data_IF_757339843644
#
_entry.id   IF_757339843644
#
_cell.length_a   1.000
_cell.length_b   1.000
_cell.length_c   1.000
_cell.angle_alpha   90.00
_cell.angle_beta   90.00
_cell.angle_gamma   90.00
#
_symmetry.space_group_name_H-M   'P 1'
#
loop_
_entity.id
_entity.type
_entity.pdbx_description
1 polymer ?
#
# COMPACT_ATOMS: atom_id res chain seq x y z
N UNK A 1 17.47 -14.80 -1.27
CA UNK A 1 17.14 -14.70 -0.43
C UNK A 1 14.92 -14.79 -0.25
N UNK A 2 14.44 -15.36 0.40
CA UNK A 2 13.02 -15.38 0.02
C UNK A 2 12.50 -14.23 0.86
N UNK A 3 11.38 -13.47 -0.17
CA UNK A 3 11.08 -11.94 0.22
C UNK A 3 10.15 -12.04 1.31
N UNK A 4 9.86 -12.92 1.84
CA UNK A 4 9.13 -13.00 3.61
C UNK A 4 10.15 -12.76 4.75
N UNK A 5 11.47 -13.59 4.10
CA UNK A 5 12.61 -12.91 4.92
C UNK A 5 13.44 -11.80 5.04
N UNK A 6 13.33 -10.96 3.87
CA UNK A 6 13.34 -9.95 3.53
C UNK A 6 12.23 -9.25 4.32
N UNK A 7 10.93 -8.99 4.00
CA UNK A 7 10.19 -8.19 4.65
C UNK A 7 10.21 -8.21 6.53
N UNK A 8 10.82 -9.36 6.84
CA UNK A 8 10.52 -9.83 8.27
C UNK A 8 11.82 -8.71 8.50
N UNK A 9 13.09 -8.89 8.48
CA UNK A 9 14.60 -8.11 8.58
C UNK A 9 13.90 -6.56 8.18
N UNK A 10 13.14 -5.83 7.21
CA UNK A 10 12.80 -4.83 7.14
C UNK A 10 12.00 -3.98 8.46
N UNK A 11 10.96 -5.24 9.01
CA UNK A 11 10.35 -4.65 10.27
C UNK A 11 10.99 -4.92 10.86
N UNK A 12 10.90 -6.17 11.50
CA UNK A 12 11.68 -6.26 13.00
C UNK A 12 13.32 -5.56 13.20
N UNK A 13 13.59 -4.40 12.47
CA UNK A 13 14.96 -3.62 12.95
C UNK A 13 14.32 -2.36 12.72
N UNK A 14 13.98 -1.20 12.94
CA UNK A 14 14.22 -0.06 12.66
C UNK A 14 14.83 0.49 13.65
N UNK A 15 15.25 0.05 14.70
CA UNK A 15 15.80 0.66 15.93
C UNK A 15 18.04 1.06 15.19
N UNK A 16 18.29 0.12 14.76
CA UNK A 16 19.55 -0.21 14.56
C UNK A 16 20.53 0.67 13.15
N UNK A 17 19.31 1.16 12.40
CA UNK A 17 19.60 2.49 11.23
C UNK A 17 19.83 3.73 10.87
N UNK A 18 19.48 4.28 11.85
CA UNK A 18 19.46 5.63 11.95
C UNK A 18 18.22 6.32 11.20
N UNK A 19 17.71 5.82 10.25
CA UNK A 19 16.87 5.92 8.98
C UNK A 19 15.27 5.94 10.22
N UNK A 20 14.56 7.27 9.47
CA UNK A 20 13.18 7.76 9.99
C UNK A 20 12.60 6.05 9.36
N UNK A 21 12.50 5.54 10.60
CA UNK A 21 11.08 4.01 10.19
C UNK A 21 10.49 4.38 9.57
N UNK A 22 10.46 2.81 8.46
CA UNK A 22 9.19 3.16 7.17
C UNK A 22 8.29 3.23 7.21
N UNK A 23 7.36 3.46 8.64
CA UNK A 23 6.34 3.46 8.79
C UNK A 23 6.02 4.55 9.77
N UNK A 24 6.88 5.53 9.59
CA UNK A 24 6.39 6.83 10.37
C UNK A 24 5.17 7.25 10.54
N UNK A 25 4.10 7.84 11.34
CA UNK A 25 3.20 8.24 11.21
C UNK A 25 3.34 9.90 10.29
N UNK A 26 4.45 10.55 10.44
CA UNK A 26 4.97 11.69 9.48
C UNK A 26 5.03 11.38 8.21
N UNK A 27 5.27 10.21 7.53
CA UNK A 27 5.43 9.83 6.21
C UNK A 27 4.01 9.01 6.12
N UNK A 28 3.39 8.61 6.95
CA UNK A 28 2.00 8.81 6.28
C UNK A 28 0.96 9.69 5.82
N UNK A 29 1.16 10.51 6.88
CA UNK A 29 0.62 12.07 7.01
C UNK A 29 0.78 12.71 5.43
N UNK A 30 2.23 12.24 5.13
CA UNK A 30 2.99 12.86 4.26
C UNK A 30 2.07 12.46 3.00
N UNK A 31 2.39 11.48 3.29
CA UNK A 31 1.68 10.65 1.64
C UNK A 31 0.07 11.07 1.60
N UNK A 32 -0.58 10.38 2.71
CA UNK A 32 -2.32 10.71 2.27
C UNK A 32 -2.77 12.38 2.08
N UNK A 33 -1.46 12.97 2.58
CA UNK A 33 -2.22 14.60 2.61
C UNK A 33 -1.76 14.82 0.84
N UNK A 34 -0.49 14.10 0.31
CA UNK A 34 -0.35 14.20 -1.07
C UNK A 34 -1.33 14.03 -2.04
N UNK A 35 -1.74 12.83 -1.36
CA UNK A 35 -2.86 11.74 -1.96
C UNK A 35 -4.47 13.34 -2.13
N UNK A 36 -4.81 14.00 -1.22
CA UNK A 36 -5.97 14.80 -1.43
C UNK A 36 -7.20 13.83 -1.19
N UNK A 37 -7.09 13.20 -0.54
CA UNK A 37 -8.41 12.13 -0.30
C UNK A 37 -9.69 12.96 0.08
N UNK A 38 -9.94 14.26 0.27
CA UNK A 38 -11.21 14.65 0.68
C UNK A 38 -12.42 14.48 -0.60
N UNK A 39 -12.05 14.43 -1.48
CA UNK A 39 -13.32 14.52 -2.31
C UNK A 39 -13.07 13.26 -3.03
N UNK A 40 -12.05 12.15 -2.64
CA UNK A 40 -12.19 10.23 -3.02
C UNK A 40 -12.80 9.47 -2.65
N UNK A 41 -13.67 8.74 -3.58
CA UNK A 41 -15.07 7.95 -3.60
C UNK A 41 -14.57 6.65 -3.54
N UNK A 42 -13.47 6.10 -4.08
CA UNK A 42 -13.05 4.95 -3.80
C UNK A 42 -11.17 4.86 -4.06
N UNK A 43 -10.68 4.53 -3.35
CA UNK A 43 -9.14 4.10 -2.69
C UNK A 43 -9.67 2.53 -2.51
N UNK A 44 -7.62 2.86 -3.38
CA UNK A 44 -6.99 0.79 -2.44
C UNK A 44 -6.05 1.26 -1.93
N UNK A 45 -5.22 0.35 -1.00
CA UNK A 45 -3.95 0.59 -0.59
C UNK A 45 -3.43 -1.21 -0.75
N UNK A 46 -2.12 -0.42 -1.25
CA UNK A 46 -1.51 -2.14 -1.70
C UNK A 46 -0.60 -2.54 -0.79
N UNK A 47 -0.68 -3.27 0.17
CA UNK A 47 0.33 -3.63 1.22
C UNK A 47 0.66 -3.12 2.54
N UNK A 48 -0.56 -2.98 2.75
CA UNK A 48 -0.50 -2.44 3.94
C UNK A 48 0.33 -2.03 5.53
N UNK A 49 1.06 -3.34 5.83
CA UNK A 49 1.81 -3.74 6.40
C UNK A 49 1.98 -3.73 8.14
N UNK A 50 2.37 -2.70 9.03
CA UNK A 50 1.21 -2.86 10.63
C UNK A 50 -0.09 -1.65 10.02
N UNK A 51 -0.09 -1.42 9.18
CA UNK A 51 -1.69 -0.29 9.31
C UNK A 51 -1.86 1.12 9.19
N UNK A 52 0.01 1.76 9.63
CA UNK A 52 -0.16 2.92 9.51
C UNK A 52 -0.96 3.62 8.70
N UNK A 53 -0.36 3.56 7.34
CA UNK A 53 -1.07 4.29 6.27
C UNK A 53 -2.15 3.92 6.72
N UNK A 54 -2.91 2.64 6.47
CA UNK A 54 -4.32 2.04 6.56
C UNK A 54 -5.10 3.48 7.74
N UNK A 55 -4.52 3.46 8.86
CA UNK A 55 -4.86 4.45 9.83
C UNK A 55 -5.22 6.18 9.29
N UNK A 56 -4.34 6.34 9.04
CA UNK A 56 -4.01 7.89 8.01
C UNK A 56 -5.14 8.06 7.08
N UNK A 57 -5.24 6.76 6.31
CA UNK A 57 -6.11 6.98 5.30
C UNK A 57 -7.74 7.51 5.29
N UNK A 58 -8.22 6.16 6.71
CA UNK A 58 -9.30 6.41 6.92
C UNK A 58 -9.77 7.22 8.06
N UNK A 59 -8.72 8.11 8.19
CA UNK A 59 -9.37 9.69 9.14
C UNK A 59 -9.12 10.38 7.94
N UNK A 60 -8.73 10.14 6.98
CA UNK A 60 -9.03 11.27 5.95
C UNK A 60 -9.95 11.22 4.81
N UNK A 61 -10.16 9.93 4.37
CA UNK A 61 -11.41 9.85 2.97
C UNK A 61 -13.09 10.36 3.92
N UNK A 62 -14.06 10.47 3.26
CA UNK A 62 -15.03 11.13 3.10
C UNK A 62 -16.29 9.80 3.52
N UNK A 63 -17.31 10.53 4.34
CA UNK A 63 -17.84 9.14 4.42
C UNK A 63 -18.98 8.92 3.94
N UNK A 64 -18.51 7.27 3.65
CA UNK A 64 -19.18 6.45 2.06
C UNK A 64 -17.79 6.54 1.20
N UNK A 65 -16.76 6.55 1.18
CA UNK A 65 -15.68 6.41 0.50
C UNK A 65 -15.52 5.25 0.25
N UNK A 66 -15.41 4.47 -0.49
CA UNK A 66 -15.25 2.86 -0.73
C UNK A 66 -13.65 2.70 -0.79
N UNK A 67 -13.41 2.49 0.74
CA UNK A 67 -12.14 1.72 0.87
C UNK A 67 -11.44 0.21 1.37
N UNK A 68 -10.81 -0.22 0.52
CA UNK A 68 -10.23 -1.39 1.08
C UNK A 68 -8.78 -1.69 0.34
N UNK A 69 -7.88 -2.62 1.57
CA UNK A 69 -6.52 -3.12 1.46
C UNK A 69 -6.42 -4.28 0.58
N UNK A 70 -5.26 -4.59 0.32
CA UNK A 70 -4.62 -5.65 -0.36
C UNK A 70 -3.26 -5.91 0.08
N UNK A 71 -3.58 -7.13 1.04
CA UNK A 71 -1.77 -7.51 1.99
C UNK A 71 -1.91 -9.00 1.62
N UNK A 72 -0.48 -9.19 1.23
CA UNK A 72 -0.44 -11.16 1.15
C UNK A 72 -0.10 -11.67 2.41
N UNK A 73 1.10 -10.87 3.34
CA UNK A 73 1.23 -11.48 4.25
C UNK A 73 -0.21 -11.83 5.20
N UNK A 74 0.18 -12.71 6.22
CA UNK A 74 -1.07 -12.99 7.15
C UNK A 74 -1.01 -12.27 7.83
N UNK A 75 0.28 -12.30 8.53
CA UNK A 75 0.69 -11.41 9.98
C UNK A 75 0.49 -10.05 9.43
N UNK A 76 0.29 -9.35 8.84
CA UNK A 76 0.49 -7.81 8.46
C UNK A 76 -1.63 -7.89 8.01
N UNK A 77 -1.78 -8.86 7.56
CA UNK A 77 -3.70 -8.64 7.50
C UNK A 77 -4.03 -8.65 9.00
N UNK A 78 -3.76 -9.40 9.75
CA UNK A 78 -4.05 -9.56 11.35
C UNK A 78 -3.48 -8.00 11.49
N UNK A 79 -2.53 -7.81 11.66
CA UNK A 79 -1.76 -6.09 12.19
C UNK A 79 -2.75 -5.22 11.88
N UNK A 80 -3.41 -5.60 10.56
CA UNK A 80 -3.81 -4.33 10.01
C UNK A 80 -5.17 -3.96 10.59
N UNK A 81 -6.03 -5.32 10.84
CA UNK A 81 -7.28 -5.23 11.07
C UNK A 81 -7.51 -5.02 12.76
N UNK A 82 -6.57 -5.41 13.40
CA UNK A 82 -5.92 -5.08 15.01
C UNK A 82 -6.06 -3.57 15.33
N UNK A 83 -5.68 -3.16 14.15
CA UNK A 83 -5.10 -1.49 14.14
C UNK A 83 -6.17 -0.54 14.12
N UNK A 84 -6.87 -1.45 12.75
CA UNK A 84 -7.66 -0.68 12.14
C UNK A 84 -9.04 -1.06 12.20
N UNK A 85 -9.89 -1.72 13.27
CA UNK A 85 -11.32 -2.62 13.03
C UNK A 85 -12.16 -1.94 12.29
N UNK A 86 -12.67 -2.89 11.60
CA UNK A 86 -13.68 -2.67 10.53
C UNK A 86 -13.15 -2.33 8.97
N UNK A 87 -11.89 -2.25 9.27
CA UNK A 87 -11.23 -1.89 7.80
C UNK A 87 -11.57 -3.77 6.56
N UNK A 88 -11.38 -3.06 5.79
CA UNK A 88 -11.70 -4.39 4.98
C UNK A 88 -9.98 -4.78 4.22
N UNK A 89 -10.01 -5.76 4.88
CA UNK A 89 -8.32 -6.13 4.06
C UNK A 89 -8.62 -7.52 3.97
N UNK A 90 -8.16 -7.74 2.48
CA UNK A 90 -8.41 -8.90 1.30
C UNK A 90 -6.81 -9.38 1.34
N UNK A 91 -6.59 -10.78 1.98
CA UNK A 91 -5.31 -11.35 1.95
C UNK A 91 -5.19 -12.09 0.64
N UNK A 92 -4.48 -11.48 -0.74
CA UNK A 92 -4.62 -11.13 -1.91
C UNK A 92 -3.29 -10.34 -2.28
N UNK A 93 -3.09 -10.40 -3.65
CA UNK A 93 -2.23 -10.07 -4.27
C UNK A 93 -2.76 -8.57 -4.90
N UNK A 94 -2.15 -7.80 -5.18
CA UNK A 94 -2.37 -5.63 -5.26
C UNK A 94 -2.77 -6.71 -7.06
N UNK A 95 -2.19 -7.29 -7.90
CA UNK A 95 -2.23 -7.56 -8.95
C UNK A 95 -3.71 -7.86 -9.49
N UNK A 96 -4.85 -8.65 -8.52
CA UNK A 96 -6.38 -8.49 -8.23
C UNK A 96 -6.94 -7.55 -7.97
N UNK A 97 -6.56 -6.58 -7.83
CA UNK A 97 -7.07 -5.32 -7.53
C UNK A 97 -8.64 -4.76 -8.33
N UNK A 98 -8.82 -5.52 -9.27
CA UNK A 98 -9.57 -5.07 -10.61
C UNK A 98 -10.72 -6.22 -9.99
N UNK A 99 -10.75 -7.07 -9.41
CA UNK A 99 -11.59 -8.35 -9.06
C UNK A 99 -12.23 -7.60 -7.70
N UNK A 100 -11.56 -7.24 -6.78
CA UNK A 100 -12.20 -6.39 -5.92
C UNK A 100 -12.80 -4.99 -5.51
N UNK A 101 -12.37 -4.21 -6.64
CA UNK A 101 -12.96 -3.10 -7.13
C UNK A 101 -14.71 -3.67 -7.84
N UNK A 102 -14.65 -4.39 -8.83
CA UNK A 102 -16.04 -4.62 -9.15
C UNK A 102 -16.90 -5.87 -8.01
N UNK A 103 -16.43 -6.42 -7.11
CA UNK A 103 -17.23 -6.98 -6.18
C UNK A 103 -17.51 -5.54 -5.37
N UNK A 104 -17.50 -4.72 -5.31
CA UNK A 104 -17.80 -3.42 -4.72
C UNK A 104 -18.90 -2.30 -6.06
N UNK A 105 -19.08 -3.25 -6.97
CA UNK A 105 -19.75 -2.52 -8.10
C UNK A 105 -18.97 -0.86 -8.93
N UNK A 106 -17.94 -0.95 -8.34
CA UNK A 106 -16.96 -0.35 -9.20
C UNK A 106 -16.00 -0.61 -10.13
N UNK A 107 -15.74 0.30 -11.57
CA UNK A 107 -14.95 -0.12 -12.42
C UNK A 107 -13.44 0.29 -12.14
N UNK A 108 -12.97 1.97 -11.97
CA UNK A 108 -12.14 2.87 -11.87
C UNK A 108 -12.14 2.96 -10.12
N UNK A 109 -10.98 3.29 -9.42
CA UNK A 109 -10.69 3.68 -8.16
C UNK A 109 -10.25 5.46 -8.49
N UNK A 110 -10.22 6.35 -7.51
CA UNK A 110 -9.94 8.06 -7.89
C UNK A 110 -8.16 7.59 -7.31
N UNK A 111 -7.53 7.01 -6.43
CA UNK A 111 -6.63 6.51 -6.02
C UNK A 111 -6.05 5.43 -5.80
N UNK A 112 -4.77 4.93 -5.27
CA UNK A 112 -3.94 4.25 -4.98
C UNK A 112 -2.80 4.61 -3.72
N UNK A 113 -2.66 4.08 -3.07
CA UNK A 113 -1.73 4.19 -2.12
C UNK A 113 -1.11 2.57 -1.51
N UNK A 114 0.64 2.78 -1.85
CA UNK A 114 1.16 1.67 -2.34
C UNK A 114 2.36 1.73 -1.23
N UNK A 115 2.53 0.96 -0.77
CA UNK A 115 3.60 0.74 0.81
C UNK A 115 4.37 -0.37 -0.14
N UNK A 116 4.10 -1.26 -1.19
CA UNK A 116 5.01 -1.79 -1.45
C UNK A 116 6.31 -1.82 -1.63
N UNK A 117 7.16 -2.97 -2.03
CA UNK A 117 8.89 -2.62 -1.98
C UNK A 117 9.25 -2.80 -3.31
N UNK A 118 8.67 -1.74 -4.18
CA UNK A 118 9.33 -2.31 -5.47
C UNK A 118 10.38 -2.72 -6.08
N UNK A 119 11.35 -2.01 -5.38
CA UNK A 119 12.86 -2.52 -5.73
C UNK A 119 13.27 -3.72 -5.68
N UNK A 120 12.55 -4.83 -4.28
CA UNK A 120 12.60 -6.00 -4.45
C UNK A 120 12.34 -7.14 -5.32
N UNK A 121 11.11 -6.31 -6.43
CA UNK A 121 10.35 -7.15 -7.13
C UNK A 121 11.13 -7.53 -8.33
N UNK A 122 10.72 -8.53 -8.94
CA UNK A 122 11.20 -9.06 -10.38
C UNK A 122 10.73 -8.17 -11.84
N UNK A 123 11.03 -7.84 -12.57
CA UNK A 123 10.46 -7.10 -13.40
C UNK A 123 9.17 -7.30 -13.92
N UNK A 124 8.69 -8.60 -14.50
CA UNK A 124 7.64 -9.14 -14.49
C UNK A 124 6.50 -8.84 -13.42
N UNK A 125 6.79 -9.14 -12.00
CA UNK A 125 6.08 -8.21 -11.22
C UNK A 125 5.85 -7.16 -11.08
N UNK A 126 6.58 -6.28 -11.60
CA UNK A 126 6.58 -4.67 -11.52
C UNK A 126 5.77 -4.01 -12.90
N UNK A 127 5.86 -4.98 -13.81
CA UNK A 127 5.17 -4.97 -14.84
C UNK A 127 3.46 -5.03 -14.56
N UNK A 128 3.21 -6.34 -14.32
CA UNK A 128 2.18 -6.87 -13.69
C UNK A 128 1.78 -6.14 -12.52
N UNK A 129 2.00 -5.26 -12.11
CA UNK A 129 1.47 -4.34 -10.85
C UNK A 129 1.10 -2.83 -11.87
N UNK A 130 2.22 -3.14 -12.46
CA UNK A 130 1.73 -1.42 -13.14
C UNK A 130 0.45 -1.65 -14.42
N UNK A 131 0.35 -2.50 -14.90
CA UNK A 131 -0.31 -2.81 -15.86
C UNK A 131 -2.24 -2.70 -14.80
N UNK A 132 -1.64 -3.41 -13.79
CA UNK A 132 -2.68 -3.37 -12.82
C UNK A 132 -3.48 -1.86 -12.24
N UNK A 133 -2.15 -1.03 -11.69
CA UNK A 133 -2.73 0.29 -11.82
C UNK A 133 -3.20 1.03 -12.77
N UNK A 134 -2.63 0.81 -13.73
CA UNK A 134 -3.18 1.40 -15.31
C UNK A 134 -4.41 1.55 -15.64
N UNK A 135 -4.98 -0.16 -15.19
CA UNK A 135 -6.30 -0.54 -15.45
C UNK A 135 -7.72 0.03 -14.48
N UNK A 136 -7.17 -0.11 -13.00
CA UNK A 136 -7.77 0.08 -12.39
C UNK A 136 -8.35 1.49 -11.70
N UNK A 137 -7.06 2.75 -12.07
CA UNK A 137 -6.95 4.25 -11.65
C UNK A 137 -7.65 4.55 -12.89
N UNK A 138 -8.92 5.45 -12.27
CA UNK A 138 -9.43 6.57 -13.47
C UNK A 138 -8.63 7.37 -14.44
N UNK A 139 -9.01 7.84 -15.30
CA UNK A 139 -8.44 8.93 -15.87
C UNK A 139 -7.90 10.18 -15.09
N UNK A 140 -6.65 11.14 -14.73
CA UNK A 140 -6.85 11.42 -13.37
C UNK A 140 -6.85 11.36 -12.14
N UNK A 141 -6.89 10.03 -11.86
CA UNK A 141 -6.32 9.43 -10.59
C UNK A 141 -5.00 9.26 -10.28
N UNK A 142 -4.88 9.35 -8.87
CA UNK A 142 -3.41 9.59 -8.47
C UNK A 142 -2.70 8.21 -7.74
N UNK A 143 -2.01 7.75 -8.09
CA UNK A 143 -0.78 7.03 -7.50
C UNK A 143 0.30 7.25 -6.81
N UNK A 144 0.32 7.42 -5.15
CA UNK A 144 1.71 7.01 -4.53
C UNK A 144 1.45 6.22 -3.97
N UNK A 145 3.08 6.29 -4.35
CA UNK A 145 4.13 5.31 -3.45
C UNK A 145 5.63 6.03 -2.63
N UNK A 146 6.06 5.15 -1.95
CA UNK A 146 7.14 5.94 -1.31
C UNK A 146 8.66 4.88 -1.32
N UNK A 147 9.57 5.00 -1.91
CA UNK A 147 10.72 4.31 -2.05
C UNK A 147 11.77 4.99 -1.39
N UNK A 148 12.70 4.09 -0.62
CA UNK A 148 13.89 4.15 0.39
C UNK A 148 15.22 4.31 -0.17
N UNK A 149 15.62 5.64 0.24
CA UNK A 149 16.79 5.99 -1.13
C UNK A 149 18.26 4.57 -0.54
N UNK A 150 17.67 4.00 0.18
CA UNK A 150 18.80 2.40 0.77
C UNK A 150 18.32 1.66 -0.22
N UNK A 151 17.76 1.59 -0.56
CA UNK A 151 17.90 0.42 -1.82
C UNK A 151 18.25 1.02 -2.92
N UNK A 152 18.51 2.07 -3.79
CA UNK A 152 19.23 2.44 -4.43
C UNK A 152 20.55 2.28 -4.41
N UNK A 153 21.32 1.80 -2.88
CA UNK A 153 23.15 1.76 -2.50
C UNK A 153 23.12 0.62 -2.90
N UNK A 154 22.24 -0.08 -2.75
CA UNK A 154 22.60 -1.78 -2.67
C UNK A 154 23.42 -2.13 -4.72
N UNK A 155 24.37 -2.89 -4.31
CA UNK A 155 24.48 -3.49 -6.10
C UNK A 155 23.44 -3.99 -6.47
N UNK A 156 23.26 -3.85 -7.84
CA UNK A 156 22.45 -5.39 -8.68
C UNK A 156 23.13 -6.70 -8.71
N UNK A 157 22.84 -7.16 -7.70
CA UNK A 157 23.20 -9.11 -8.02
C UNK A 157 22.85 -9.59 -8.38
#
# INVERSE_FOLDING_TARGET
>A
MKFTQFLKHFILRPSKTGAIAPSSEGLADLITTAADLSNASAIIEFGSGTGVFTEKILQKIPVGARFFVLEINPDFVEATRNRCPGVIVYRDSASNAKRYLHEFGLKECDCIICGLPWASFSEDLQNELLDTIIDVLKPGGRFLTFAYLQGLLLPAG
#
